data_IF_849503090528
#
_entry.id   IF_849503090528
#
_cell.length_a   1.000
_cell.length_b   1.000
_cell.length_c   1.000
_cell.angle_alpha   90.00
_cell.angle_beta   90.00
_cell.angle_gamma   90.00
#
_symmetry.space_group_name_H-M   'P 1'
#
loop_
_entity.id
_entity.type
_entity.pdbx_description
1 polymer ?
#
# COMPACT_ATOMS: atom_id res chain seq x y z
N UNK A 1 -23.88 3.02 12.93
CA UNK A 1 -22.94 2.45 11.78
C UNK A 1 -21.63 2.88 12.24
N UNK A 2 -20.39 2.19 11.86
CA UNK A 2 -19.33 2.80 11.99
C UNK A 2 -18.77 2.79 10.51
N UNK A 3 -17.89 4.14 9.94
CA UNK A 3 -17.56 4.27 8.90
C UNK A 3 -15.93 3.96 8.55
N UNK A 4 -15.95 2.71 8.25
CA UNK A 4 -14.58 2.43 8.06
C UNK A 4 -13.85 2.09 6.97
N UNK A 5 -12.83 3.47 6.54
CA UNK A 5 -11.84 3.26 4.85
C UNK A 5 -10.75 2.59 4.74
N UNK A 6 -11.11 2.64 3.71
CA UNK A 6 -9.55 1.49 3.35
C UNK A 6 -9.15 1.96 1.54
N UNK A 7 -7.56 2.05 1.44
CA UNK A 7 -7.40 1.83 -0.03
C UNK A 7 -7.27 0.53 -1.02
N UNK A 8 -7.59 0.41 -1.78
CA UNK A 8 -7.34 -0.42 -3.03
C UNK A 8 -6.13 -1.79 -3.01
N UNK A 9 -5.46 -1.59 -1.49
CA UNK A 9 -4.43 -2.96 -1.93
C UNK A 9 -4.44 -4.32 -1.16
N UNK A 10 -3.69 -5.02 -1.24
CA UNK A 10 -3.99 -6.59 -0.52
C UNK A 10 -3.53 -6.34 0.92
N UNK A 11 -2.77 -5.54 1.22
CA UNK A 11 -2.94 -5.46 2.99
C UNK A 11 -4.34 -4.47 3.44
N UNK A 12 -5.08 -4.40 2.90
CA UNK A 12 -6.88 -4.15 3.41
C UNK A 12 -7.42 -5.55 3.74
N UNK A 13 -6.86 -6.82 3.51
CA UNK A 13 -7.26 -7.90 3.23
C UNK A 13 -8.26 -8.17 4.77
N UNK A 14 -7.75 -8.06 5.81
CA UNK A 14 -8.02 -8.46 6.85
C UNK A 14 -10.07 -7.14 7.24
N UNK A 15 -9.81 -6.21 6.64
CA UNK A 15 -11.05 -5.50 6.54
C UNK A 15 -11.91 -6.20 6.04
N UNK A 16 -11.41 -6.34 4.68
CA UNK A 16 -12.47 -6.93 3.23
C UNK A 16 -12.54 -8.25 4.14
N UNK A 17 -11.75 -9.02 4.66
CA UNK A 17 -12.67 -10.44 5.39
C UNK A 17 -13.45 -10.15 6.63
N UNK A 18 -13.15 -9.58 7.62
CA UNK A 18 -13.95 -9.03 8.29
C UNK A 18 -15.39 -8.91 7.94
N UNK A 19 -15.85 -8.13 7.20
CA UNK A 19 -17.00 -8.10 6.55
C UNK A 19 -17.64 -8.89 5.58
N UNK A 20 -16.76 -9.56 4.54
CA UNK A 20 -17.21 -10.93 3.85
C UNK A 20 -17.55 -11.75 4.94
N UNK A 21 -17.07 -12.04 5.62
CA UNK A 21 -17.22 -13.22 6.83
C UNK A 21 -18.18 -12.57 7.90
N UNK A 22 -18.64 -11.89 8.01
CA UNK A 22 -19.91 -11.23 8.87
C UNK A 22 -18.99 -11.15 10.12
N UNK A 23 -18.11 -11.21 10.01
CA UNK A 23 -17.31 -10.78 11.98
C UNK A 23 -17.77 -9.61 12.39
N UNK A 24 -17.87 -8.45 11.95
CA UNK A 24 -18.40 -7.14 12.51
C UNK A 24 -19.83 -7.91 12.79
N UNK A 25 -20.60 -8.20 12.17
CA UNK A 25 -21.98 -8.19 12.51
C UNK A 25 -22.16 -9.27 14.14
N UNK A 26 -21.12 -10.78 14.16
CA UNK A 26 -21.30 -11.10 15.17
C UNK A 26 -20.83 -10.52 16.16
N UNK A 27 -19.70 -9.09 16.28
CA UNK A 27 -19.62 -8.61 17.37
C UNK A 27 -20.54 -7.65 17.74
N UNK A 28 -21.98 -7.11 17.06
CA UNK A 28 -22.49 -6.63 17.45
C UNK A 28 -21.83 -5.24 16.74
N UNK A 29 -20.94 -5.34 15.76
CA UNK A 29 -20.69 -3.51 14.79
C UNK A 29 -21.15 -3.59 13.88
N UNK A 30 -21.79 -2.77 13.77
CA UNK A 30 -22.85 -2.08 12.53
C UNK A 30 -21.54 -1.18 11.97
N UNK A 31 -21.15 -2.04 10.51
CA UNK A 31 -20.06 -1.31 9.96
C UNK A 31 -20.17 -1.08 8.13
N UNK A 32 -19.93 0.19 7.82
CA UNK A 32 -19.66 0.45 6.58
C UNK A 32 -18.48 0.24 5.87
N UNK A 33 -17.51 -0.63 4.78
CA UNK A 33 -16.35 -0.57 4.84
C UNK A 33 -16.50 0.86 3.19
N UNK A 34 -15.97 1.73 3.09
CA UNK A 34 -15.34 2.57 2.01
C UNK A 34 -14.55 2.25 1.35
N UNK A 35 -14.16 1.91 -0.19
CA UNK A 35 -12.88 2.03 -0.73
C UNK A 35 -13.04 3.71 -0.98
N UNK A 36 -11.42 3.64 -0.86
CA UNK A 36 -11.22 5.39 -1.23
C UNK A 36 -10.31 5.21 -2.31
N UNK A 37 -10.42 6.38 -3.21
CA UNK A 37 -9.26 6.25 -4.54
C UNK A 37 -7.95 6.69 -3.99
N UNK A 38 -7.66 6.71 -2.50
CA UNK A 38 -6.11 7.25 -2.04
C UNK A 38 -5.76 7.97 -0.68
N UNK A 39 -4.79 8.19 -0.14
CA UNK A 39 -4.02 8.09 1.08
C UNK A 39 -4.76 9.75 1.00
N UNK A 40 -4.82 10.28 0.48
CA UNK A 40 -5.14 11.82 0.38
C UNK A 40 -6.72 11.97 0.89
N UNK A 41 -7.63 11.13 0.17
CA UNK A 41 -8.94 10.91 0.29
C UNK A 41 -9.64 10.87 1.78
N UNK A 42 -8.34 9.10 2.53
CA UNK A 42 -8.56 8.81 3.56
C UNK A 42 -8.29 10.07 4.74
N UNK A 43 -7.26 10.83 4.27
CA UNK A 43 -6.83 11.87 5.26
C UNK A 43 -7.65 12.92 5.19
N UNK A 44 -8.27 13.57 4.27
CA UNK A 44 -9.45 14.66 4.70
C UNK A 44 -10.61 14.08 4.88
N UNK A 45 -11.43 12.81 4.96
CA UNK A 45 -12.51 12.34 5.48
C UNK A 45 -12.10 11.72 6.93
N UNK A 46 -11.13 11.39 7.09
CA UNK A 46 -10.73 11.27 8.83
C UNK A 46 -10.83 12.69 9.68
N UNK A 47 -10.20 13.19 9.07
CA UNK A 47 -9.96 15.05 9.75
C UNK A 47 -11.33 15.69 9.58
N UNK A 48 -12.08 15.29 8.70
CA UNK A 48 -13.69 16.00 8.39
C UNK A 48 -14.39 15.02 9.59
N UNK A 49 -13.79 13.93 9.81
CA UNK A 49 -14.95 12.97 10.64
C UNK A 49 -16.21 12.28 9.47
N UNK A 50 -16.04 12.04 8.53
CA UNK A 50 -16.68 11.50 7.57
C UNK A 50 -16.30 10.02 7.27
N UNK A 51 -15.09 9.91 7.77
CA UNK A 51 -14.75 8.39 8.37
C UNK A 51 -14.37 8.40 9.69
N UNK A 52 -14.56 6.89 10.56
CA UNK A 52 -14.36 6.92 11.86
C UNK A 52 -13.18 6.29 12.43
N UNK A 53 -12.80 5.41 11.11
CA UNK A 53 -11.83 4.61 11.35
C UNK A 53 -11.48 4.18 10.02
N UNK A 54 -9.76 4.39 9.87
CA UNK A 54 -9.08 4.13 8.74
C UNK A 54 -8.30 3.05 8.47
N UNK A 55 -8.25 2.20 7.52
CA UNK A 55 -6.62 1.31 7.15
C UNK A 55 -6.03 2.98 6.87
N UNK A 56 -4.35 2.98 7.19
CA UNK A 56 -3.54 3.98 6.98
C UNK A 56 -2.08 3.42 6.85
N UNK A 57 -1.51 4.02 6.00
CA UNK A 57 0.37 4.24 6.25
C UNK A 57 0.79 4.10 7.73
N UNK A 58 1.98 3.29 7.97
CA UNK A 58 2.05 3.65 8.99
C UNK A 58 2.63 4.95 9.62
N UNK A 59 3.13 5.94 8.47
CA UNK A 59 3.57 7.13 9.21
C UNK A 59 2.62 7.85 9.26
N UNK A 60 1.49 7.59 8.90
CA UNK A 60 0.44 8.75 9.22
C UNK A 60 -0.41 9.29 10.65
N UNK A 61 -0.21 8.56 11.45
CA UNK A 61 -0.21 9.25 12.49
C UNK A 61 0.32 10.36 12.54
N UNK A 62 1.41 10.09 12.22
CA UNK A 62 2.74 11.38 12.70
C UNK A 62 2.32 12.68 11.81
N UNK A 63 1.78 12.08 10.52
CA UNK A 63 1.84 13.33 9.54
C UNK A 63 0.25 14.15 9.51
N UNK A 64 -0.62 13.63 10.23
CA UNK A 64 -2.18 14.02 11.14
C UNK A 64 -1.56 15.18 12.04
N UNK A 65 -1.12 14.55 12.98
CA UNK A 65 -0.58 15.18 14.34
C UNK A 65 0.32 16.90 13.83
N UNK A 66 1.35 16.64 12.88
CA UNK A 66 2.12 17.58 12.72
C UNK A 66 1.55 18.60 11.43
N UNK A 67 0.25 18.39 10.93
CA UNK A 67 -0.76 18.96 10.07
C UNK A 67 0.19 18.65 8.73
N UNK A 68 0.25 17.85 8.28
CA UNK A 68 1.23 17.64 6.97
C UNK A 68 0.25 17.63 6.11
N UNK A 69 0.31 19.12 4.99
CA UNK A 69 -1.04 18.62 4.23
C UNK A 69 -2.93 18.59 4.65
N UNK A 70 -2.97 18.87 6.02
CA UNK A 70 -4.24 18.87 6.44
C UNK A 70 -4.24 19.50 8.22
N UNK A 71 -5.18 19.87 8.33
CA UNK A 71 -5.14 20.98 9.49
C UNK A 71 -4.54 19.93 10.76
N UNK A 72 -3.75 20.14 11.76
CA UNK A 72 -3.30 19.41 12.70
C UNK A 72 -4.80 18.20 13.46
N UNK A 73 -4.78 17.44 13.39
CA UNK A 73 -5.76 16.40 13.87
C UNK A 73 -5.10 15.17 14.99
N UNK A 74 -5.64 15.02 16.14
CA UNK A 74 -5.12 14.50 16.63
C UNK A 74 -5.52 12.93 16.37
N UNK A 75 -4.51 12.07 16.10
CA UNK A 75 -4.89 10.42 15.47
C UNK A 75 -3.83 9.42 16.28
N UNK A 76 -4.63 8.70 16.80
CA UNK A 76 -3.85 7.31 17.30
C UNK A 76 -4.31 6.34 16.20
N UNK A 77 -2.65 5.23 16.62
CA UNK A 77 -2.92 3.75 15.69
C UNK A 77 -3.17 2.39 16.86
N UNK A 78 -4.00 2.05 16.92
CA UNK A 78 -4.46 1.06 17.57
C UNK A 78 -4.25 -0.53 17.35
N UNK A 79 -3.98 -0.70 16.71
CA UNK A 79 -3.33 -2.13 15.68
C UNK A 79 -2.62 -1.64 14.37
N UNK A 80 -1.11 -2.95 14.24
CA UNK A 80 -0.58 -3.15 13.10
C UNK A 80 -1.35 -4.12 12.12
N UNK A 81 -1.92 -3.52 11.10
CA UNK A 81 -2.45 -4.62 10.16
C UNK A 81 -1.87 -5.71 9.63
N UNK A 82 -0.94 -4.58 8.79
CA UNK A 82 0.19 -5.42 8.10
C UNK A 82 1.55 -5.10 8.40
N UNK A 83 2.68 -5.57 8.20
CA UNK A 83 3.85 -5.19 7.90
C UNK A 83 4.54 -5.71 6.68
N UNK A 84 5.07 -5.39 6.00
CA UNK A 84 6.20 -5.25 4.48
C UNK A 84 4.87 -5.25 3.55
N UNK A 85 5.41 -5.83 2.27
CA UNK A 85 4.03 -5.98 1.74
C UNK A 85 4.34 -5.26 0.51
N UNK A 86 5.39 -4.38 0.46
CA UNK A 86 5.81 -3.32 -0.77
C UNK A 86 6.38 -4.25 -1.62
N UNK A 87 6.42 -3.47 -3.29
CA UNK A 87 7.98 -3.57 -4.34
C UNK A 87 8.12 -2.35 -4.82
N UNK A 88 9.57 -2.41 -5.58
CA UNK A 88 9.57 -1.29 -6.49
C UNK A 88 9.32 -2.27 -7.86
N UNK A 89 8.54 -1.55 -8.34
CA UNK A 89 8.60 -1.91 -10.01
C UNK A 89 9.38 -1.40 -10.89
N UNK A 90 10.15 -0.99 -11.79
CA UNK A 90 10.61 -0.86 -12.81
C UNK A 90 9.84 -0.85 -14.55
N UNK A 91 9.77 -0.43 -15.34
CA UNK A 91 9.31 -0.64 -16.50
C UNK A 91 9.78 -2.15 -16.92
N UNK A 92 9.53 -2.87 -18.10
CA UNK A 92 9.98 -3.27 -18.73
C UNK A 92 10.80 -2.87 -19.73
N UNK A 93 10.96 -1.73 -20.23
CA UNK A 93 12.12 -1.41 -21.38
C UNK A 93 13.29 -1.14 -21.00
N UNK A 94 13.24 -0.60 -19.11
CA UNK A 94 14.17 -0.53 -18.60
C UNK A 94 15.19 -2.20 -18.66
N UNK A 95 14.51 -2.83 -18.37
CA UNK A 95 14.97 -4.43 -18.44
C UNK A 95 15.72 -4.68 -19.96
N UNK A 96 14.82 -4.38 -20.88
CA UNK A 96 15.26 -4.65 -22.00
C UNK A 96 16.99 -3.64 -22.35
N UNK A 97 16.79 -2.59 -21.47
CA UNK A 97 17.95 -1.86 -21.72
C UNK A 97 19.30 -2.37 -20.56
N UNK A 98 18.86 -3.31 -20.07
CA UNK A 98 20.08 -4.40 -19.39
C UNK A 98 20.06 -3.85 -17.71
N UNK A 99 18.96 -3.24 -17.48
CA UNK A 99 19.12 -3.26 -15.96
C UNK A 99 18.44 -3.67 -15.23
N UNK A 100 19.04 -4.73 -14.52
CA UNK A 100 19.03 -5.46 -13.39
C UNK A 100 18.42 -4.90 -12.22
N UNK A 101 19.30 -4.33 -11.95
CA UNK A 101 19.51 -4.11 -10.34
C UNK A 101 19.63 -2.31 -9.83
N UNK A 102 19.84 -2.17 -8.47
CA UNK A 102 20.00 -0.74 -8.48
C UNK A 102 21.89 -0.38 -8.82
N UNK A 103 22.38 -1.19 -8.81
CA UNK A 103 23.56 -0.91 -9.81
C UNK A 103 23.80 -0.20 -10.93
N UNK A 104 23.09 -1.72 -11.58
CA UNK A 104 22.92 -1.22 -13.43
C UNK A 104 21.82 0.00 -13.81
N UNK A 105 20.83 0.36 -12.81
CA UNK A 105 19.69 1.86 -12.87
C UNK A 105 21.02 2.86 -12.77
N UNK A 106 22.26 2.78 -12.03
CA UNK A 106 22.73 3.73 -11.08
C UNK A 106 24.10 4.25 -12.58
N UNK A 107 23.97 2.98 -13.02
CA UNK A 107 25.21 3.16 -14.46
C UNK A 107 24.33 4.16 -15.82
N UNK A 108 23.56 3.54 -16.09
CA UNK A 108 22.87 3.83 -16.47
C UNK A 108 21.96 5.49 -15.98
N UNK A 109 21.97 5.90 -15.19
CA UNK A 109 21.42 7.30 -15.11
C UNK A 109 22.97 8.18 -15.21
N UNK A 110 23.81 8.07 -15.03
CA UNK A 110 25.53 8.40 -15.27
C UNK A 110 25.72 9.02 -16.44
N UNK A 111 25.50 7.65 -17.27
CA UNK A 111 26.34 7.48 -18.46
C UNK A 111 25.06 7.14 -19.57
N UNK A 112 23.90 6.83 -19.50
CA UNK A 112 23.00 7.06 -20.08
C UNK A 112 22.60 8.68 -20.59
N UNK A 113 22.27 8.54 -22.18
CA UNK A 113 21.08 9.59 -22.97
C UNK A 113 20.48 9.65 -23.05
N UNK A 114 19.81 10.27 -22.04
CA UNK A 114 18.09 10.20 -21.57
C UNK A 114 18.02 11.95 -21.60
N UNK A 115 16.55 12.27 -22.65
CA UNK A 115 15.62 13.46 -23.11
C UNK A 115 15.32 13.81 -21.62
N UNK A 116 14.76 13.26 -20.45
CA UNK A 116 14.59 13.20 -19.29
C UNK A 116 15.20 12.01 -18.16
N UNK A 117 14.89 13.09 -16.77
CA UNK A 117 15.24 12.02 -15.88
C UNK A 117 14.34 11.29 -15.49
N UNK A 118 14.28 10.34 -14.89
CA UNK A 118 13.46 8.84 -14.40
C UNK A 118 12.33 9.43 -13.50
N UNK A 119 11.11 9.28 -13.76
CA UNK A 119 10.25 9.50 -13.12
C UNK A 119 9.33 8.22 -12.25
N UNK A 120 9.65 8.44 -11.07
CA UNK A 120 9.41 7.26 -10.15
C UNK A 120 8.07 7.46 -9.49
N UNK A 121 6.73 6.55 -9.41
CA UNK A 121 6.04 6.53 -8.54
C UNK A 121 6.19 6.52 -7.42
N UNK A 122 5.07 7.28 -6.35
CA UNK A 122 4.78 6.95 -4.91
C UNK A 122 3.73 7.04 -4.65
N UNK A 123 3.12 6.79 -3.76
CA UNK A 123 1.50 6.67 -2.95
C UNK A 123 1.39 8.00 -1.86
N UNK A 124 2.75 8.69 -1.61
CA UNK A 124 3.15 10.08 -0.69
C UNK A 124 4.40 9.98 -0.75
N UNK A 125 4.76 11.58 -0.30
CA UNK A 125 6.28 11.42 -0.28
C UNK A 125 6.65 11.33 1.52
N UNK A 126 5.16 11.31 1.93
CA UNK A 126 5.71 10.56 3.59
C UNK A 126 5.14 9.22 3.81
N UNK A 127 5.16 8.20 2.93
CA UNK A 127 4.95 6.92 2.77
C UNK A 127 6.14 5.65 3.10
N UNK A 128 5.71 5.07 3.68
CA UNK A 128 7.32 3.82 3.16
C UNK A 128 7.80 3.40 2.16
N UNK A 129 6.42 3.38 1.39
CA UNK A 129 6.78 3.54 -0.28
C UNK A 129 7.88 4.70 -0.39
N UNK A 130 7.64 5.50 -0.07
CA UNK A 130 8.81 6.72 -0.80
C UNK A 130 10.42 6.34 0.44
N UNK A 131 9.90 6.08 1.26
CA UNK A 131 11.77 5.99 2.44
C UNK A 131 12.01 4.82 1.91
N UNK A 132 11.61 3.62 1.39
CA UNK A 132 11.75 2.33 0.81
C UNK A 132 12.35 2.44 -0.54
N UNK A 133 11.75 3.77 -1.15
CA UNK A 133 12.13 3.81 -2.61
C UNK A 133 13.79 4.88 -2.36
N UNK A 134 13.66 5.60 -1.69
CA UNK A 134 14.95 6.32 -1.45
C UNK A 134 15.78 5.73 -1.04
N UNK A 135 16.08 4.87 0.00
CA UNK A 135 16.84 3.98 0.74
C UNK A 135 17.65 2.93 -0.25
N UNK A 136 16.65 2.18 -1.33
CA UNK A 136 16.85 1.57 -2.31
C UNK A 136 18.26 2.02 -3.15
N UNK A 137 17.38 3.92 -3.65
CA UNK A 137 18.23 4.42 -4.55
C UNK A 137 19.79 4.81 -4.16
N UNK A 138 19.53 5.10 -2.94
CA UNK A 138 20.84 5.94 -1.84
C UNK A 138 21.49 4.34 -2.02
N UNK A 139 21.39 3.40 -1.77
CA UNK A 139 22.17 1.77 -1.49
C UNK A 139 22.68 2.32 -2.99
N UNK A 140 22.22 2.30 -4.11
CA UNK A 140 23.15 2.18 -5.74
C UNK A 140 23.76 3.47 -5.80
N UNK A 141 24.13 4.63 -4.40
CA UNK A 141 24.36 5.66 -5.20
C UNK A 141 23.64 6.53 -6.27
N UNK A 142 22.35 6.29 -5.93
CA UNK A 142 21.33 7.74 -6.70
C UNK A 142 21.05 8.19 -5.56
N UNK A 143 21.26 9.75 -6.03
CA UNK A 143 20.66 10.98 -5.06
C UNK A 143 19.06 10.94 -5.77
N UNK A 144 18.17 10.39 -4.52
CA UNK A 144 16.79 10.52 -5.25
C UNK A 144 16.16 12.33 -5.44
N UNK A 145 16.69 13.25 -4.70
CA UNK A 145 16.30 14.25 -5.08
C UNK A 145 17.44 14.99 -6.10
N UNK A 146 18.04 14.64 -6.75
CA UNK A 146 18.49 15.09 -8.12
C UNK A 146 18.68 14.04 -8.89
N UNK A 147 18.90 13.00 -8.79
CA UNK A 147 18.96 12.09 -10.01
C UNK A 147 17.39 11.48 -10.72
N UNK A 148 16.91 11.82 -10.06
CA UNK A 148 15.02 11.10 -10.37
C UNK A 148 14.15 12.52 -10.18
N UNK A 149 13.11 11.68 -10.61
CA UNK A 149 11.54 12.77 -10.26
C UNK A 149 10.89 11.53 -9.80
N UNK A 150 10.73 12.25 -8.75
CA UNK A 150 9.64 11.17 -7.69
C UNK A 150 7.88 12.15 -7.99
N UNK A 151 6.96 11.20 -8.41
CA UNK A 151 5.72 11.33 -8.52
C UNK A 151 4.91 11.19 -7.85
N UNK A 152 3.91 11.88 -6.94
CA UNK A 152 2.47 11.30 -6.47
C UNK A 152 1.76 11.18 -7.16
N UNK A 153 1.22 9.32 -7.17
CA UNK A 153 -0.03 8.94 -7.88
C UNK A 153 -0.51 8.22 -6.58
N UNK A 154 -1.95 7.76 -6.97
CA UNK A 154 -2.67 6.86 -6.48
C UNK A 154 -2.54 5.63 -6.87
N UNK A 155 -2.25 4.89 -5.81
CA UNK A 155 -2.20 3.06 -6.36
C UNK A 155 -2.45 2.64 -7.48
N UNK A 156 -3.93 2.82 -7.88
CA UNK A 156 -4.52 2.46 -9.17
C UNK A 156 -4.10 3.30 -10.36
N UNK A 157 -3.14 4.44 -10.49
CA UNK A 157 -3.01 4.53 -11.24
C UNK A 157 -1.71 4.26 -11.88
N UNK A 158 -0.71 3.31 -10.72
CA UNK A 158 1.07 3.06 -11.17
C UNK A 158 0.88 2.37 -12.62
N UNK A 159 0.14 1.15 -12.41
CA UNK A 159 0.38 0.19 -13.48
C UNK A 159 -0.29 0.87 -15.25
N UNK A 160 -1.30 1.66 -14.98
CA UNK A 160 -1.41 2.61 -16.45
C UNK A 160 -0.60 3.43 -17.08
N UNK A 161 -0.14 3.89 -15.80
CA UNK A 161 1.33 4.99 -15.71
C UNK A 161 2.56 4.40 -16.64
N UNK A 162 2.67 3.35 -15.95
CA UNK A 162 3.62 2.71 -16.20
C UNK A 162 4.07 1.85 -17.40
N UNK A 163 2.63 1.28 -17.93
CA UNK A 163 2.56 1.02 -19.48
C UNK A 163 2.63 2.12 -20.20
N UNK A 164 1.99 3.50 -19.94
CA UNK A 164 2.19 4.88 -21.07
C UNK A 164 3.39 5.69 -21.12
N UNK A 165 4.58 4.86 -20.64
CA UNK A 165 6.19 5.34 -20.39
C UNK A 165 5.79 7.02 -19.80
N UNK A 166 4.65 7.30 -18.95
CA UNK A 166 4.66 8.28 -18.34
C UNK A 166 5.44 8.69 -16.85
N UNK A 167 5.70 7.40 -16.40
CA UNK A 167 6.49 6.77 -15.10
C UNK A 167 7.54 5.73 -15.74
N UNK A 168 9.02 5.55 -15.46
CA UNK A 168 9.79 4.86 -15.49
C UNK A 168 9.77 3.83 -14.36
N UNK A 169 8.94 3.73 -13.18
CA UNK A 169 8.76 2.49 -12.28
C UNK A 169 8.29 3.36 -10.92
N UNK A 170 7.79 2.67 -10.28
CA UNK A 170 6.98 3.21 -8.70
C UNK A 170 7.36 2.29 -7.27
N UNK A 171 6.86 2.45 -6.24
CA UNK A 171 7.08 2.39 -5.23
C UNK A 171 5.73 1.75 -4.63
N UNK A 172 5.09 0.69 -4.34
CA UNK A 172 3.68 0.37 -3.70
C UNK A 172 3.47 -0.54 -3.41
N UNK A 173 2.18 -0.90 -2.40
CA UNK A 173 2.16 -2.18 -1.86
C UNK A 173 1.25 -3.13 -3.26
N UNK A 174 1.47 -4.27 -2.84
CA UNK A 174 0.18 -5.56 -3.68
C UNK A 174 -1.07 -5.22 -3.63
N UNK A 175 -2.01 -5.33 -5.10
CA UNK A 175 -1.28 -6.07 -5.86
C UNK A 175 -0.53 -5.30 -7.30
N UNK A 176 -0.20 -4.17 -6.85
CA UNK A 176 0.13 -3.17 -8.47
C UNK A 176 1.40 -3.71 -8.62
N UNK A 177 1.86 -4.27 -7.92
CA UNK A 177 3.02 -4.98 -8.43
C UNK A 177 3.41 -6.08 -9.60
N UNK A 178 2.28 -7.40 -8.53
CA UNK A 178 2.13 -8.23 -9.31
C UNK A 178 1.19 -7.87 -10.92
N UNK A 179 0.65 -7.01 -10.35
CA UNK A 179 -0.46 -6.83 -11.85
C UNK A 179 0.48 -6.05 -12.97
N UNK A 180 1.55 -5.34 -12.43
CA UNK A 180 2.53 -4.76 -13.56
C UNK A 180 3.33 -6.24 -14.17
N UNK A 181 3.49 -7.12 -13.51
CA UNK A 181 4.18 -8.27 -13.76
C UNK A 181 3.33 -8.87 -14.78
N UNK A 182 2.17 -9.26 -14.50
CA UNK A 182 1.04 -10.00 -15.33
C UNK A 182 1.22 -9.43 -16.67
N UNK A 183 0.97 -7.85 -16.73
CA UNK A 183 0.27 -6.98 -17.74
C UNK A 183 2.09 -6.80 -19.22
N UNK A 184 2.94 -7.67 -18.03
CA UNK A 184 4.10 -7.28 -19.33
C UNK A 184 4.74 -6.15 -19.24
N UNK A 185 4.48 -4.78 -18.48
CA UNK A 185 5.10 -3.58 -18.34
C UNK A 185 6.49 -3.26 -17.31
N UNK A 186 6.17 -4.03 -16.45
CA UNK A 186 6.73 -3.35 -15.13
C UNK A 186 7.71 -5.16 -14.83
N UNK A 187 8.68 -4.92 -14.09
CA UNK A 187 9.44 -5.62 -13.12
C UNK A 187 9.97 -5.82 -11.96
N UNK A 188 9.71 -6.30 -10.79
CA UNK A 188 10.35 -6.16 -9.46
C UNK A 188 11.93 -6.40 -9.29
N UNK A 189 12.53 -5.16 -9.28
CA UNK A 189 14.06 -5.90 -9.11
C UNK A 189 14.41 -5.62 -7.28
N UNK A 190 13.64 -5.46 -6.34
CA UNK A 190 13.30 -5.94 -4.80
C UNK A 190 12.40 -5.56 -4.41
N UNK A 191 11.96 -6.51 -3.33
CA UNK A 191 10.27 -6.00 -2.55
C UNK A 191 10.86 -5.42 -1.33
N UNK A 192 10.26 -5.15 -0.44
CA UNK A 192 10.49 -4.68 1.34
C UNK A 192 10.87 -5.49 1.95
N UNK A 193 10.74 -6.78 2.11
CA UNK A 193 11.64 -7.81 2.96
C UNK A 193 12.88 -8.02 2.34
N UNK A 194 13.54 -7.82 1.33
CA UNK A 194 14.87 -7.57 0.91
C UNK A 194 15.61 -6.45 1.36
N UNK A 195 14.87 -5.22 1.85
CA UNK A 195 15.69 -4.37 2.06
C UNK A 195 15.57 -3.84 3.57
N UNK A 196 14.58 -4.29 4.36
CA UNK A 196 14.40 -4.14 5.39
C UNK A 196 14.04 -5.19 6.36
N UNK A 197 14.46 -5.27 7.87
CA UNK A 197 13.65 -6.75 8.52
C UNK A 197 11.93 -5.86 8.61
N UNK A 198 11.28 -6.94 9.11
CA UNK A 198 9.51 -6.58 9.13
C UNK A 198 9.41 -5.41 10.34
N UNK A 199 8.49 -4.55 9.46
CA UNK A 199 8.09 -3.06 9.93
C UNK A 199 7.10 -2.94 9.71
N UNK A 200 5.99 -2.12 10.66
CA UNK A 200 4.52 -1.35 10.33
C UNK A 200 4.40 -1.07 8.88
N UNK A 201 3.59 -1.54 7.86
CA UNK A 201 3.23 -0.91 7.06
C UNK A 201 1.70 -0.34 6.78
N UNK A 202 0.76 -1.12 7.64
CA UNK A 202 -0.65 -0.68 7.60
C UNK A 202 -1.03 -0.47 9.15
N UNK A 203 -1.93 0.47 9.65
CA UNK A 203 -1.90 0.35 11.01
C UNK A 203 -3.79 1.05 10.50
N UNK A 204 -4.06 0.45 11.80
CA UNK A 204 -5.96 0.97 12.16
C UNK A 204 -5.72 1.90 12.87
N UNK A 205 -6.04 3.21 12.32
CA UNK A 205 -5.89 4.86 12.36
C UNK A 205 -7.35 5.26 12.80
N UNK A 206 -7.38 5.89 14.18
CA UNK A 206 -8.62 7.22 14.61
C UNK A 206 -8.00 7.98 14.95
N UNK A 207 -9.10 9.13 15.29
CA UNK A 207 -9.17 10.26 15.96
C UNK A 207 -8.83 10.17 17.11
N UNK A 208 -8.36 10.71 18.33
CA UNK A 208 -8.76 10.68 19.50
C UNK A 208 -9.89 11.13 19.86
N UNK A 209 -10.48 11.75 19.23
CA UNK A 209 -11.89 12.14 19.65
C UNK A 209 -12.68 10.83 19.27
N UNK A 210 -13.17 10.14 17.99
CA UNK A 210 -13.62 8.90 18.28
C UNK A 210 -13.32 7.98 19.07
N UNK A 211 -12.03 8.00 19.75
CA UNK A 211 -11.51 6.82 20.44
C UNK A 211 -12.43 7.42 22.41
N UNK A 212 -12.41 8.91 22.35
CA UNK A 212 -12.68 9.36 23.51
C UNK A 212 -14.45 8.95 23.89
N UNK A 213 -15.26 8.95 22.70
CA UNK A 213 -16.66 9.01 22.86
C UNK A 213 -17.06 7.20 21.89
N UNK A 214 -16.14 6.59 21.26
CA UNK A 214 -16.63 5.19 21.23
C UNK A 214 -15.53 4.18 21.38
N UNK A 215 -14.94 4.11 22.70
CA UNK A 215 -13.87 3.37 23.32
C UNK A 215 -14.27 1.84 22.47
N UNK A 216 -15.09 1.39 23.28
CA UNK A 216 -15.75 0.10 23.20
C UNK A 216 -15.92 -0.38 21.50
N UNK A 217 -16.63 0.39 21.05
CA UNK A 217 -16.57 -0.36 19.54
C UNK A 217 -15.11 -0.21 18.87
N UNK A 218 -13.93 0.51 19.23
CA UNK A 218 -13.23 0.53 18.55
C UNK A 218 -12.16 -0.73 18.98
N UNK A 219 -12.14 -1.32 20.75
CA UNK A 219 -12.07 -2.16 21.15
C UNK A 219 -12.03 -3.69 20.29
N UNK A 220 -13.79 -3.69 20.16
CA UNK A 220 -14.59 -5.01 19.78
C UNK A 220 -13.88 -4.70 17.98
N UNK A 221 -13.62 -4.01 17.46
CA UNK A 221 -13.03 -3.32 16.18
C UNK A 221 -11.76 -4.61 16.16
N UNK A 222 -10.91 -3.93 17.07
CA UNK A 222 -9.71 -4.95 16.87
C UNK A 222 -9.88 -5.94 17.30
N UNK A 223 -10.42 -6.48 18.03
CA UNK A 223 -10.71 -8.06 18.48
C UNK A 223 -10.91 -8.63 17.32
N UNK A 224 -11.92 -7.99 16.04
CA UNK A 224 -12.51 -8.64 15.14
C UNK A 224 -10.95 -8.65 14.48
N UNK A 225 -10.76 -7.72 14.36
CA UNK A 225 -9.61 -7.50 13.11
C UNK A 225 -8.53 -8.42 13.08
N UNK A 226 -8.17 -8.90 14.35
CA UNK A 226 -7.57 -9.74 14.85
C UNK A 226 -7.32 -11.36 14.06
N UNK A 227 -8.93 -11.50 14.60
CA UNK A 227 -9.10 -12.66 13.72
C UNK A 227 -9.29 -12.87 12.60
N UNK A 228 -9.69 -11.81 12.24
CA UNK A 228 -9.43 -11.78 10.30
C UNK A 228 -7.81 -12.13 9.71
N UNK A 229 -7.01 -11.55 10.68
CA UNK A 229 -5.55 -11.44 10.33
C UNK A 229 -4.95 -13.01 10.51
N UNK A 230 -5.36 -13.45 11.15
CA UNK A 230 -5.55 -14.97 11.42
C UNK A 230 -6.17 -15.55 10.51
N UNK A 231 -7.18 -15.28 10.21
CA UNK A 231 -7.76 -16.26 8.58
C UNK A 231 -6.88 -16.06 7.67
N UNK A 232 -6.32 -14.74 7.52
CA UNK A 232 -5.19 -13.99 6.34
C UNK A 232 -4.03 -15.08 6.16
N UNK A 233 -3.49 -15.29 7.20
CA UNK A 233 -2.39 -15.91 7.95
C UNK A 233 -2.05 -17.54 7.83
N UNK A 234 -3.62 -18.10 7.58
CA UNK A 234 -3.60 -19.34 7.52
C UNK A 234 -3.87 -19.77 6.21
N UNK A 235 -2.58 -20.77 5.57
CA UNK A 235 -2.40 -21.25 4.53
C UNK A 235 -3.79 -21.92 3.89
N UNK A 236 -4.27 -22.68 5.40
CA UNK A 236 -5.50 -22.90 4.18
C UNK A 236 -6.74 -22.39 3.80
N UNK A 237 -6.66 -21.49 4.29
CA UNK A 237 -7.71 -19.94 3.93
C UNK A 237 -7.52 -19.54 2.63
N UNK A 238 -6.24 -19.99 1.93
CA UNK A 238 -5.83 -19.25 0.87
C UNK A 238 -6.99 -19.66 -0.53
N UNK A 239 -7.93 -20.05 -0.46
CA UNK A 239 -8.59 -20.69 -1.26
C UNK A 239 -9.77 -19.76 -1.39
N UNK A 240 -9.93 -19.51 -0.37
CA UNK A 240 -11.24 -18.68 0.44
C UNK A 240 -11.18 -16.85 -0.15
N UNK A 241 -9.73 -17.11 0.47
CA UNK A 241 -9.33 -15.89 0.87
C UNK A 241 -9.36 -14.96 -0.69
N UNK A 242 -8.98 -15.81 -1.96
CA UNK A 242 -8.87 -15.41 -2.95
C UNK A 242 -9.93 -14.82 -3.83
N UNK A 243 -10.75 -15.82 -3.29
CA UNK A 243 -12.11 -15.67 -3.75
C UNK A 243 -12.95 -14.47 -3.03
N UNK A 244 -12.97 -13.99 -2.13
CA UNK A 244 -13.14 -12.73 -1.59
C UNK A 244 -12.31 -11.35 -1.83
N UNK A 245 -11.19 -11.47 -2.00
CA UNK A 245 -10.18 -10.43 -2.49
C UNK A 245 -10.27 -10.83 -3.76
N UNK A 246 -10.82 -10.97 -4.80
CA UNK A 246 -10.84 -10.91 -6.70
C UNK A 246 -12.20 -10.52 -6.79
N UNK A 247 -13.28 -10.22 -5.65
CA UNK A 247 -14.57 -9.49 -5.81
C UNK A 247 -14.11 -8.22 -6.21
N UNK A 248 -14.88 -7.96 -7.50
CA UNK A 248 -14.99 -6.54 -7.69
C UNK A 248 -15.29 -5.16 -6.82
N UNK A 249 -16.32 -5.56 -6.00
CA UNK A 249 -16.60 -4.96 -4.40
C UNK A 249 -15.21 -4.49 -3.59
N UNK A 250 -14.16 -5.64 -3.82
CA UNK A 250 -13.24 -5.60 -2.93
C UNK A 250 -11.56 -5.59 -4.00
N UNK A 251 -11.10 -5.83 -4.36
CA UNK A 251 -9.81 -5.21 -4.84
C UNK A 251 -9.84 -5.59 -6.46
N UNK A 252 -10.96 -6.05 -7.25
CA UNK A 252 -11.09 -5.97 -8.16
C UNK A 252 -10.51 -6.38 -9.46
N UNK A 253 -9.46 -7.46 -9.07
CA UNK A 253 -8.41 -7.97 -9.45
C UNK A 253 -8.16 -9.16 -10.08
N UNK A 254 -6.85 -10.10 -10.96
CA UNK A 254 -7.30 -11.47 -10.95
C UNK A 254 -6.78 -12.27 -10.10
N UNK A 255 -7.43 -13.18 -9.93
CA UNK A 255 -6.50 -14.09 -9.11
C UNK A 255 -5.30 -14.88 -8.85
N UNK A 256 -4.83 -14.60 -10.27
CA UNK A 256 -3.35 -15.01 -10.54
C UNK A 256 -2.77 -13.95 -9.82
N UNK A 257 -2.47 -12.42 -10.14
CA UNK A 257 -2.31 -11.65 -9.55
C UNK A 257 -1.94 -11.53 -7.79
N UNK A 258 -3.34 -11.81 -7.35
CA UNK A 258 -3.52 -12.08 -6.19
C UNK A 258 -3.08 -13.59 -5.34
N UNK A 259 -2.62 -14.41 -6.31
CA UNK A 259 -2.03 -15.70 -6.00
C UNK A 259 -0.94 -15.41 -5.74
N UNK A 260 0.13 -14.64 -6.82
CA UNK A 260 1.53 -14.29 -7.05
C UNK A 260 1.58 -13.31 -5.85
N UNK A 261 1.22 -12.17 -5.30
CA UNK A 261 1.31 -11.26 -4.59
C UNK A 261 1.27 -11.79 -2.78
N UNK A 262 0.60 -13.26 -2.88
CA UNK A 262 0.25 -13.96 -1.56
C UNK A 262 1.21 -14.96 -1.46
N UNK A 263 1.86 -15.45 -2.65
CA UNK A 263 2.54 -16.73 -2.70
C UNK A 263 4.43 -16.54 -2.29
N UNK A 264 4.45 -15.20 -1.66
CA UNK A 264 5.80 -14.76 -1.70
C UNK A 264 7.09 -14.92 -3.30
N UNK A 265 5.88 -15.60 -4.65
CA UNK A 265 6.85 -15.46 -5.67
C UNK A 265 6.81 -14.55 -6.59
N UNK A 266 7.49 -13.96 -6.36
CA UNK A 266 7.96 -13.06 -7.33
C UNK A 266 8.82 -13.53 -8.49
N UNK A 267 8.42 -13.63 -9.77
CA UNK A 267 9.39 -13.37 -10.68
C UNK A 267 9.91 -12.53 -10.87
N UNK A 268 10.91 -12.33 -9.89
CA UNK A 268 12.41 -11.52 -10.16
C UNK A 268 13.12 -11.46 -11.29
#
# INVERSE_FOLDING_TARGET
>A
MLRLGYVRLLDAAPLIVAESLGLFREADLDVSLSREAGWATIRDKLALGELDVVQALSPFPFTMRLGIGVAPTDVVAGMVLSCNGNAITLSSDLLEEGIEDGKSLARYIRHGYRPRKLALGVVSLYSSHHFMLCRWLESAGIDPKKDVVIIVLPPEQMVRNLASGNIDGFSVGEPWNSIAVEDECGWCPTTSSQIYEPYPEKVLATTERFLAYRPQEYHRMIQVLIKACEFCADAANRPRLLEILSSSQYLDCSSEALSNALGGSFPL
#
